data_IF_578356246035
#
_entry.id   IF_578356246035
#
_cell.length_a   1.000
_cell.length_b   1.000
_cell.length_c   1.000
_cell.angle_alpha   90.00
_cell.angle_beta   90.00
_cell.angle_gamma   90.00
#
_symmetry.space_group_name_H-M   'P 1'
#
loop_
_entity.id
_entity.type
_entity.pdbx_description
1 polymer ?
#
# COMPACT_ATOMS: atom_id res chain seq x y z
N UNK A 1 -21.59 21.78 5.30
CA UNK A 1 -20.25 21.91 5.37
C UNK A 1 -19.46 20.60 4.92
N UNK A 2 -18.96 20.62 3.71
CA UNK A 2 -18.78 19.36 2.98
C UNK A 2 -17.73 18.69 3.60
N UNK A 3 -17.81 17.61 4.05
CA UNK A 3 -16.96 16.32 4.85
C UNK A 3 -15.50 16.29 4.02
N UNK A 4 -15.16 17.25 2.87
CA UNK A 4 -14.08 16.73 1.69
C UNK A 4 -13.19 16.81 2.13
N UNK A 5 -12.43 17.56 3.48
CA UNK A 5 -10.91 16.85 4.07
C UNK A 5 -10.55 15.38 4.25
N UNK A 6 -12.12 14.36 4.81
CA UNK A 6 -11.16 12.87 5.03
C UNK A 6 -10.91 12.25 3.43
N UNK A 7 -11.35 12.91 2.36
CA UNK A 7 -11.20 12.52 0.93
C UNK A 7 -9.59 13.08 0.72
N UNK A 8 -9.22 13.68 1.39
CA UNK A 8 -7.96 13.78 0.46
C UNK A 8 -6.72 13.12 1.25
N UNK A 9 -6.84 12.26 2.22
CA UNK A 9 -5.67 11.36 2.40
C UNK A 9 -5.85 10.19 1.99
N UNK A 10 -6.83 9.72 0.94
CA UNK A 10 -6.82 8.86 -0.16
C UNK A 10 -6.24 9.22 -1.42
N UNK A 11 -6.86 10.24 -1.87
CA UNK A 11 -6.72 11.26 -3.19
C UNK A 11 -4.78 11.58 -3.47
N UNK A 12 -4.33 12.29 -2.12
CA UNK A 12 -3.03 11.81 -2.12
C UNK A 12 -2.04 11.20 -2.37
N UNK A 13 -2.97 10.05 -2.57
CA UNK A 13 -2.06 8.66 -2.94
C UNK A 13 -1.41 7.90 -4.30
N UNK A 14 -2.35 8.60 -5.09
CA UNK A 14 -2.54 8.43 -6.54
C UNK A 14 -2.65 10.00 -7.48
N UNK A 15 -2.80 10.54 -7.34
CA UNK A 15 -4.30 11.39 -8.10
C UNK A 15 -3.30 12.30 -8.53
N UNK A 16 -2.40 13.04 -7.93
CA UNK A 16 -1.34 14.62 -8.75
C UNK A 16 -0.92 14.36 -9.87
N UNK A 17 -0.03 12.99 -9.72
CA UNK A 17 0.41 12.93 -11.02
C UNK A 17 -0.49 13.00 -12.47
N UNK A 18 -1.62 11.96 -12.34
CA UNK A 18 -2.88 11.57 -13.42
C UNK A 18 -3.70 13.09 -13.28
N UNK A 19 -3.39 13.88 -12.52
CA UNK A 19 -5.09 15.16 -12.55
C UNK A 19 -4.07 16.48 -12.96
N UNK A 20 -3.23 16.39 -13.95
CA UNK A 20 -2.81 17.50 -15.03
C UNK A 20 -3.43 19.03 -14.89
N UNK A 21 -4.56 18.69 -15.31
CA UNK A 21 -5.35 19.68 -15.23
C UNK A 21 -6.10 20.32 -13.82
N UNK A 22 -5.64 19.58 -13.22
CA UNK A 22 -5.86 20.10 -11.40
C UNK A 22 -4.58 21.13 -11.13
N UNK A 23 -3.20 20.90 -11.42
CA UNK A 23 -2.20 21.34 -11.36
C UNK A 23 -2.32 22.43 -12.22
N UNK A 24 -2.60 21.99 -13.48
CA UNK A 24 -2.98 23.78 -14.59
C UNK A 24 -3.50 24.90 -13.83
N UNK A 25 -4.85 24.41 -13.00
CA UNK A 25 -5.45 25.49 -12.48
C UNK A 25 -4.67 25.78 -11.28
N UNK A 26 -4.28 25.43 -10.15
CA UNK A 26 -3.45 25.52 -9.31
C UNK A 26 -1.92 26.48 -9.56
N UNK A 27 -1.50 26.52 -10.98
CA UNK A 27 -0.81 27.23 -10.94
C UNK A 27 -1.38 28.47 -11.51
N UNK A 28 -2.39 28.63 -12.63
CA UNK A 28 -2.91 29.72 -13.27
C UNK A 28 -3.69 30.63 -11.84
N UNK A 29 -3.79 30.00 -10.72
CA UNK A 29 -4.13 30.75 -9.09
C UNK A 29 -2.81 31.18 -8.89
N UNK A 30 -1.43 31.27 -9.06
CA UNK A 30 -0.65 31.54 -8.41
C UNK A 30 -0.79 30.63 -7.55
N UNK A 31 -1.06 29.53 -6.86
CA UNK A 31 -0.76 28.63 -5.97
C UNK A 31 0.98 28.26 -5.78
N UNK A 32 1.55 27.98 -4.74
CA UNK A 32 2.59 27.12 -4.71
C UNK A 32 1.65 25.61 -4.19
N UNK A 33 2.07 24.92 -4.50
CA UNK A 33 1.71 23.27 -4.29
C UNK A 33 2.97 21.71 -4.69
N UNK A 34 3.00 21.37 -3.42
CA UNK A 34 3.98 20.29 -3.01
C UNK A 34 2.82 19.22 -3.24
N UNK A 35 3.28 17.90 -3.41
CA UNK A 35 2.57 16.83 -3.51
C UNK A 35 3.64 15.36 -2.26
N UNK A 36 3.22 15.58 -1.39
CA UNK A 36 4.75 14.81 -0.77
C UNK A 36 4.50 13.61 -0.80
N UNK A 37 3.55 12.69 -1.24
CA UNK A 37 3.41 11.21 -2.15
C UNK A 37 4.78 11.33 -3.03
N UNK A 38 5.23 12.28 -3.67
CA UNK A 38 6.92 12.56 -4.75
C UNK A 38 8.18 12.61 -3.93
N UNK A 39 8.17 12.53 -2.41
CA UNK A 39 8.66 12.89 -1.69
C UNK A 39 10.03 11.68 -1.53
N UNK A 40 11.32 12.74 -2.50
CA UNK A 40 12.43 11.76 -2.32
C UNK A 40 12.93 10.03 -1.36
N UNK A 41 13.38 9.18 -2.00
CA UNK A 41 13.48 7.77 -0.71
C UNK A 41 14.97 8.10 -0.31
N UNK A 42 15.70 9.33 0.17
CA UNK A 42 16.59 9.67 0.88
C UNK A 42 16.63 9.38 2.50
N UNK A 43 17.73 9.67 3.48
CA UNK A 43 17.66 9.17 4.62
C UNK A 43 16.67 10.49 5.87
N UNK A 44 17.25 11.85 4.75
CA UNK A 44 16.56 13.16 5.38
C UNK A 44 15.08 13.17 5.52
N UNK A 45 14.36 12.71 4.30
CA UNK A 45 13.21 12.77 4.25
C UNK A 45 12.04 11.55 4.88
N UNK A 46 12.90 10.47 5.57
CA UNK A 46 12.04 9.61 6.38
C UNK A 46 11.06 9.93 7.28
N UNK A 47 11.27 11.00 7.89
CA UNK A 47 10.35 12.06 8.85
C UNK A 47 9.12 12.40 8.25
N UNK A 48 9.53 12.78 6.95
CA UNK A 48 8.51 13.39 6.02
C UNK A 48 7.47 12.33 5.11
N UNK A 49 7.89 11.10 4.92
CA UNK A 49 7.12 9.97 4.26
C UNK A 49 6.07 9.71 4.45
N UNK A 50 5.00 10.82 4.20
CA UNK A 50 3.33 10.05 4.38
C UNK A 50 2.96 8.77 3.82
N UNK A 51 3.57 8.22 2.53
CA UNK A 51 3.49 7.06 2.16
C UNK A 51 3.44 5.97 3.06
N UNK A 52 4.98 5.80 3.97
CA UNK A 52 5.15 4.79 4.56
C UNK A 52 4.35 4.96 6.02
N UNK A 53 4.34 6.62 6.79
CA UNK A 53 2.91 6.55 7.85
C UNK A 53 1.98 6.06 7.60
N UNK A 54 1.22 6.11 6.63
CA UNK A 54 -0.17 6.01 6.17
C UNK A 54 -0.43 4.37 5.85
N UNK A 55 0.41 4.33 4.73
CA UNK A 55 0.40 2.34 4.49
C UNK A 55 0.91 1.28 6.00
N UNK A 56 1.61 2.08 6.88
CA UNK A 56 2.25 1.28 8.12
C UNK A 56 0.87 1.08 8.92
N UNK A 57 0.31 1.88 9.66
CA UNK A 57 -1.74 1.88 9.34
C UNK A 57 -2.63 1.03 8.38
N UNK A 58 -2.64 1.25 7.26
CA UNK A 58 -3.27 0.82 6.34
C UNK A 58 -3.26 -0.56 6.79
N UNK A 59 -1.83 -1.75 6.20
CA UNK A 59 -1.65 -2.81 6.80
C UNK A 59 -1.93 -3.23 8.11
N UNK A 60 -1.73 -2.50 9.14
CA UNK A 60 -2.72 -3.41 10.34
C UNK A 60 -3.74 -3.50 9.92
N UNK A 61 -4.68 -2.49 9.35
CA UNK A 61 -6.25 -2.43 9.62
C UNK A 61 -6.58 -3.21 8.23
N UNK A 62 -5.86 -3.68 7.26
CA UNK A 62 -6.34 -4.64 6.36
C UNK A 62 -6.47 -5.82 6.67
N UNK A 63 -6.02 -6.20 8.10
CA UNK A 63 -5.87 -7.52 8.56
C UNK A 63 -6.31 -7.64 9.85
N UNK A 64 -7.02 -6.76 10.33
CA UNK A 64 -8.10 -6.46 11.27
C UNK A 64 -9.70 -6.42 10.45
N UNK A 65 -9.56 -6.08 9.50
CA UNK A 65 -10.95 -5.71 8.37
C UNK A 65 -11.20 -7.55 7.86
N UNK A 66 -9.80 -8.00 7.41
CA UNK A 66 -9.79 -9.56 7.10
C UNK A 66 -10.33 -10.36 8.54
N UNK A 67 -9.27 -10.22 9.63
CA UNK A 67 -10.17 -11.06 10.43
C UNK A 67 -11.62 -10.77 11.17
N UNK A 68 -12.04 -9.66 11.01
CA UNK A 68 -13.63 -9.38 11.67
C UNK A 68 -14.63 -9.97 10.54
N UNK A 69 -14.47 -10.09 9.49
CA UNK A 69 -15.28 -10.60 8.07
C UNK A 69 -15.21 -12.84 8.27
N UNK A 70 -14.26 -12.94 8.84
CA UNK A 70 -13.69 -14.33 8.80
C UNK A 70 -14.28 -14.92 9.98
N UNK A 71 -15.26 -16.23 9.93
CA UNK A 71 -15.61 -16.98 10.27
C UNK A 71 -15.14 -18.15 11.36
N UNK A 72 -13.75 -18.30 11.07
CA UNK A 72 -13.18 -18.90 12.49
C UNK A 72 -12.21 -18.10 13.31
N UNK A 73 -11.53 -18.36 13.97
CA UNK A 73 -10.38 -17.88 14.77
C UNK A 73 -9.01 -18.32 13.83
N UNK A 74 -8.82 -16.78 14.86
CA UNK A 74 -7.14 -16.97 14.21
C UNK A 74 -6.14 -17.77 14.71
N UNK A 75 -5.69 -17.55 16.11
CA UNK A 75 -5.41 -18.04 16.80
C UNK A 75 -5.43 -19.88 16.70
N UNK A 76 -4.18 -21.20 17.26
CA UNK A 76 -4.62 -22.09 17.41
C UNK A 76 -5.32 -21.88 19.17
N UNK A 77 -6.07 -22.87 18.91
CA UNK A 77 -6.56 -23.21 20.48
C UNK A 77 -6.80 -24.38 20.61
N UNK A 78 -7.29 -24.35 21.87
CA UNK A 78 -7.21 -26.06 22.51
C UNK A 78 -8.47 -26.06 23.26
N UNK A 79 -9.04 -27.05 23.48
CA UNK A 79 -10.65 -27.30 24.24
C UNK A 79 -10.55 -28.66 24.81
N UNK A 80 -11.57 -28.90 25.39
CA UNK A 80 -11.72 -30.38 25.89
C UNK A 80 -12.19 -31.05 24.78
N UNK A 81 -13.11 -30.51 23.89
CA UNK A 81 -13.79 -31.09 22.45
C UNK A 81 -12.40 -30.81 21.32
N UNK A 82 -11.44 -30.58 21.24
CA UNK A 82 -10.75 -30.55 20.18
C UNK A 82 -9.51 -29.48 20.53
N UNK A 83 -9.00 -29.77 19.17
CA UNK A 83 -8.07 -28.36 18.51
C UNK A 83 -8.79 -27.42 17.49
N UNK A 84 -8.51 -25.89 17.45
CA UNK A 84 -8.53 -25.55 16.42
C UNK A 84 -7.52 -25.32 15.87
N UNK A 85 -7.05 -25.49 14.69
CA UNK A 85 -5.98 -24.90 13.74
C UNK A 85 -5.75 -23.63 13.57
N UNK A 86 -4.39 -22.99 13.98
CA UNK A 86 -4.51 -21.28 13.53
C UNK A 86 -4.65 -21.13 11.91
N UNK A 87 -5.51 -20.07 11.85
CA UNK A 87 -5.32 -19.34 10.46
C UNK A 87 -4.64 -19.34 9.68
N UNK A 88 -4.47 -19.62 8.26
CA UNK A 88 -3.86 -19.35 7.44
C UNK A 88 -3.87 -18.08 6.58
N UNK A 89 -2.58 -16.95 6.84
CA UNK A 89 -3.23 -15.79 6.07
C UNK A 89 -1.94 -15.54 5.03
N UNK A 90 -2.77 -15.42 3.70
CA UNK A 90 -1.44 -14.99 2.37
C UNK A 90 -1.29 -13.49 2.40
N UNK A 91 0.01 -12.96 2.19
CA UNK A 91 0.23 -11.83 2.03
C UNK A 91 0.85 -11.67 0.74
N UNK A 92 -0.28 -10.69 -0.19
CA UNK A 92 0.49 -10.79 -1.38
C UNK A 92 1.26 -8.74 -1.90
N UNK A 93 2.34 -8.92 -1.75
CA UNK A 93 3.32 -7.60 -1.64
C UNK A 93 3.79 -6.97 -0.52
N UNK A 94 5.61 -7.08 0.00
CA UNK A 94 6.49 -6.83 0.84
C UNK A 94 6.73 -5.84 1.11
N UNK A 95 5.65 -4.67 1.03
CA UNK A 95 6.10 -3.40 1.38
C UNK A 95 5.76 -3.03 2.66
N UNK A 96 5.67 -1.51 3.07
CA UNK A 96 5.73 -1.18 4.35
C UNK A 96 4.38 -2.05 4.95
N UNK A 97 3.14 -1.57 3.73
CA UNK A 97 1.79 -2.31 4.18
C UNK A 97 1.87 -3.80 4.36
N UNK A 98 2.59 -4.25 4.08
CA UNK A 98 2.85 -6.36 3.70
C UNK A 98 3.51 -6.56 4.64
N UNK A 99 4.58 -5.64 5.11
CA UNK A 99 5.39 -5.73 6.27
C UNK A 99 4.07 -6.21 7.68
N UNK A 100 3.98 -4.61 7.43
CA UNK A 100 3.20 -4.63 8.99
C UNK A 100 1.87 -5.77 9.04
N UNK A 101 0.92 -6.20 7.89
CA UNK A 101 0.16 -6.93 7.97
C UNK A 101 0.43 -8.14 7.93
N UNK A 102 2.17 -8.50 7.69
CA UNK A 102 2.51 -9.81 8.45
C UNK A 102 2.42 -9.98 10.03
N UNK A 103 3.26 -8.36 10.29
CA UNK A 103 4.03 -8.56 11.68
C UNK A 103 2.29 -8.44 12.26
N UNK A 104 1.16 -7.93 11.56
CA UNK A 104 -0.11 -7.85 12.85
C UNK A 104 -0.30 -9.72 12.51
N UNK A 105 -1.06 -10.12 11.14
CA UNK A 105 -1.58 -11.39 11.48
C UNK A 105 -0.65 -12.67 12.10
N UNK A 106 0.90 -12.10 12.37
CA UNK A 106 2.02 -12.81 13.20
C UNK A 106 1.17 -12.79 14.68
N UNK A 107 1.17 -11.66 15.13
CA UNK A 107 0.99 -11.30 16.27
C UNK A 107 -0.62 -11.81 16.48
N UNK A 108 -1.57 -11.97 16.00
CA UNK A 108 -3.11 -12.52 15.77
C UNK A 108 -2.99 -14.38 15.80
N UNK A 109 -1.73 -15.12 15.93
CA UNK A 109 -1.48 -16.41 15.96
C UNK A 109 -2.14 -17.26 14.71
N UNK A 110 -1.81 -16.06 13.79
CA UNK A 110 -1.85 -16.79 12.12
C UNK A 110 -0.37 -17.31 11.84
N UNK A 111 -0.54 -18.64 10.84
CA UNK A 111 0.56 -19.21 10.16
C UNK A 111 0.17 -18.24 8.99
N UNK A 112 1.50 -17.39 8.84
CA UNK A 112 1.65 -16.19 7.66
C UNK A 112 2.71 -16.73 6.58
N UNK A 113 2.06 -16.51 5.03
CA UNK A 113 2.99 -16.40 4.25
C UNK A 113 2.39 -15.14 3.51
N UNK A 114 4.34 -15.02 2.60
CA UNK A 114 4.08 -14.05 2.01
C UNK A 114 4.86 -14.10 0.67
N UNK A 115 4.39 -13.29 -0.65
CA UNK A 115 5.39 -12.81 -1.76
C UNK A 115 5.21 -11.87 -2.38
N UNK A 116 6.18 -11.52 -3.00
CA UNK A 116 6.57 -10.35 -3.24
C UNK A 116 7.86 -10.95 -4.55
N UNK A 117 7.55 -9.96 -5.36
CA UNK A 117 8.16 -9.32 -6.84
C UNK A 117 9.54 -9.52 -6.70
N UNK A 118 10.49 -8.98 -5.42
CA UNK A 118 11.82 -8.48 -5.27
C UNK A 118 12.20 -9.33 -4.18
N UNK A 119 13.14 -10.74 -3.99
CA UNK A 119 13.97 -11.16 -3.61
C UNK A 119 14.29 -11.06 -2.28
N UNK A 120 14.80 -9.80 -1.65
CA UNK A 120 15.70 -8.98 -1.62
C UNK A 120 14.55 -8.81 0.19
N UNK A 121 12.97 -8.86 -0.18
CA UNK A 121 11.92 -8.88 0.93
C UNK A 121 11.84 -10.37 1.92
N UNK A 122 12.26 -11.14 1.18
CA UNK A 122 12.67 -12.37 2.00
C UNK A 122 13.11 -12.29 3.29
N UNK A 123 14.10 -11.78 3.61
CA UNK A 123 14.77 -11.88 4.90
C UNK A 123 13.68 -10.75 5.77
N UNK A 124 13.51 -9.63 5.26
CA UNK A 124 11.83 -8.91 5.93
C UNK A 124 11.11 -9.55 6.40
N UNK A 125 10.61 -10.69 5.38
CA UNK A 125 9.24 -11.31 5.66
C UNK A 125 9.67 -12.13 6.76
N UNK A 126 11.06 -12.74 6.51
CA UNK A 126 10.94 -14.03 7.85
C UNK A 126 11.56 -14.07 9.08
N UNK A 127 11.88 -12.28 9.24
CA UNK A 127 12.51 -11.85 10.52
C UNK A 127 11.67 -11.55 11.64
N UNK A 128 10.18 -11.28 10.41
CA UNK A 128 8.57 -11.05 11.29
C UNK A 128 7.93 -12.40 11.08
N UNK A 129 8.80 -13.56 11.26
CA UNK A 129 7.98 -14.90 11.16
C UNK A 129 7.31 -15.42 10.73
N UNK A 130 7.52 -14.48 9.15
CA UNK A 130 6.11 -15.37 7.80
C UNK A 130 7.46 -15.79 7.34
N UNK A 131 6.72 -17.01 6.16
CA UNK A 131 7.13 -17.84 5.42
C UNK A 131 7.01 -16.95 4.11
N UNK A 132 8.21 -17.32 3.14
CA UNK A 132 8.23 -16.42 1.84
C UNK A 132 8.12 -17.81 0.96
N UNK A 133 6.99 -17.31 0.07
CA UNK A 133 6.45 -17.96 -0.53
C UNK A 133 7.39 -17.94 -2.26
N UNK A 134 8.34 -18.91 -2.37
CA UNK A 134 9.36 -19.14 -3.26
C UNK A 134 9.11 -19.24 -4.76
N UNK A 135 9.46 -18.38 -5.40
CA UNK A 135 9.78 -18.15 -7.02
C UNK A 135 10.65 -18.92 -7.35
N UNK A 136 11.00 -20.10 -7.94
CA UNK A 136 12.87 -20.28 -8.82
C UNK A 136 12.83 -19.55 -9.89
N UNK A 137 13.80 -18.31 -9.98
CA UNK A 137 14.15 -17.69 -10.72
C UNK A 137 15.85 -17.09 -10.23
N UNK A 138 16.15 -17.00 -11.60
CA UNK A 138 17.80 -16.20 -11.63
C UNK A 138 17.67 -14.66 -12.07
N UNK A 139 16.11 -14.68 -12.28
CA UNK A 139 15.78 -12.43 -12.62
C UNK A 139 15.71 -11.68 -11.20
N UNK A 140 16.52 -10.70 -11.36
CA UNK A 140 16.35 -9.43 -10.64
C UNK A 140 15.23 -8.73 -11.12
N UNK A 141 14.68 -8.48 -9.94
CA UNK A 141 13.16 -7.45 -10.39
C UNK A 141 13.13 -6.32 -9.74
N UNK A 142 14.51 -5.82 -9.53
CA UNK A 142 14.04 -4.00 -8.19
C UNK A 142 14.86 -3.31 -9.03
N UNK A 143 14.05 -2.08 -8.82
CA UNK A 143 14.73 -1.30 -9.97
C UNK A 143 15.42 -0.32 -8.55
N UNK A 144 16.55 0.52 -8.68
CA UNK A 144 17.76 1.62 -8.28
C UNK A 144 16.40 2.33 -7.04
N UNK A 145 14.93 2.38 -7.05
CA UNK A 145 14.38 3.20 -5.96
C UNK A 145 13.53 2.39 -5.53
N UNK A 146 13.97 0.88 -5.35
CA UNK A 146 12.98 -0.02 -4.24
C UNK A 146 11.65 -0.39 -4.70
N UNK A 147 11.25 -0.08 -5.83
CA UNK A 147 9.97 -0.94 -6.64
C UNK A 147 9.93 -2.09 -7.77
N UNK A 148 9.11 -2.98 -7.73
CA UNK A 148 9.75 -4.13 -8.30
C UNK A 148 9.20 -3.56 -10.01
N UNK A 149 10.25 -4.23 -10.58
CA UNK A 149 10.71 -4.37 -12.28
C UNK A 149 9.70 -4.60 -13.01
N UNK A 150 8.79 -4.72 -14.30
CA UNK A 150 8.24 -5.52 -14.85
C UNK A 150 9.26 -6.75 -14.89
N UNK A 151 8.41 -7.76 -14.79
CA UNK A 151 8.74 -9.22 -14.66
C UNK A 151 8.37 -9.87 -15.71
N UNK A 152 9.47 -10.91 -16.53
CA UNK A 152 9.38 -11.77 -17.51
C UNK A 152 7.74 -12.59 -17.40
N UNK A 153 7.48 -13.05 -18.55
CA UNK A 153 6.12 -13.57 -18.68
C UNK A 153 6.10 -15.13 -18.21
N UNK A 154 7.25 -15.50 -18.28
CA UNK A 154 7.56 -16.78 -17.36
C UNK A 154 7.86 -17.10 -16.83
N UNK A 155 7.84 -15.40 -15.41
CA UNK A 155 8.07 -15.28 -14.14
C UNK A 155 6.79 -15.34 -13.54
N UNK A 156 6.14 -14.59 -14.27
CA UNK A 156 4.89 -14.08 -13.92
C UNK A 156 4.02 -15.38 -13.57
N UNK A 157 4.05 -16.17 -14.97
CA UNK A 157 2.89 -17.61 -15.02
C UNK A 157 3.21 -18.60 -13.46
N UNK A 158 4.71 -18.53 -13.52
CA UNK A 158 5.29 -19.35 -12.15
C UNK A 158 5.05 -19.04 -10.74
N UNK A 159 4.83 -17.77 -10.89
CA UNK A 159 4.54 -16.56 -9.48
C UNK A 159 2.84 -16.80 -9.21
N UNK A 160 1.89 -16.97 -10.43
CA UNK A 160 0.46 -16.97 -10.07
C UNK A 160 0.52 -18.45 -9.54
N UNK A 161 0.89 -19.79 -10.35
CA UNK A 161 0.96 -21.18 -10.09
C UNK A 161 1.40 -21.08 -8.27
N UNK A 162 2.15 -20.70 -8.09
CA UNK A 162 2.77 -20.64 -6.75
C UNK A 162 1.99 -20.02 -5.84
N UNK A 163 1.08 -18.74 -5.97
CA UNK A 163 0.49 -17.90 -5.37
C UNK A 163 -0.95 -18.75 -5.17
N UNK A 164 -1.56 -19.69 -6.63
CA UNK A 164 -3.20 -20.05 -6.75
C UNK A 164 -2.76 -21.34 -5.65
N UNK A 165 -1.81 -22.08 -5.68
CA UNK A 165 -1.42 -23.03 -4.86
C UNK A 165 -1.91 -22.98 -3.12
N UNK A 166 -1.10 -21.88 -2.34
CA UNK A 166 -1.18 -20.94 -1.32
C UNK A 166 -2.10 -20.73 -0.94
N UNK A 167 -3.10 -20.09 -1.93
CA UNK A 167 -4.65 -19.34 -1.90
C UNK A 167 -5.14 -20.54 -1.59
N UNK A 168 -5.42 -21.74 -2.50
CA UNK A 168 -6.12 -23.02 -2.01
C UNK A 168 -6.01 -23.27 -0.70
N UNK A 169 -5.38 -23.39 0.13
CA UNK A 169 -4.91 -23.87 1.82
C UNK A 169 -5.34 -22.09 2.84
N UNK A 170 -5.16 -21.56 1.87
CA UNK A 170 -5.79 -19.51 2.85
C UNK A 170 -6.50 -19.18 3.43
N UNK A 171 -7.12 -18.89 4.82
CA UNK A 171 -8.28 -18.57 5.11
C UNK A 171 -8.56 -17.19 4.95
N UNK A 172 -7.50 -16.40 4.88
CA UNK A 172 -7.46 -14.50 4.70
C UNK A 172 -6.29 -14.21 3.85
N UNK A 173 -6.70 -13.67 2.93
CA UNK A 173 -5.30 -12.65 2.28
C UNK A 173 -5.60 -11.44 2.17
N UNK A 174 -4.64 -10.80 1.95
CA UNK A 174 -4.11 -9.23 1.87
C UNK A 174 -3.44 -9.00 0.72
N UNK A 175 -3.97 -7.95 -0.46
CA UNK A 175 -3.01 -7.50 -1.48
C UNK A 175 -2.98 -6.04 -1.18
N UNK A 176 -1.38 -6.10 -1.64
CA UNK A 176 -0.70 -4.73 -1.27
C UNK A 176 0.09 -4.15 -2.51
N UNK A 177 0.14 -4.76 -3.14
CA UNK A 177 0.95 -4.23 -4.90
C UNK A 177 -0.05 -3.69 -5.75
N UNK A 178 1.24 -1.83 -5.71
CA UNK A 178 1.04 -0.66 -6.29
C UNK A 178 2.01 -0.55 -6.89
N UNK A 179 1.73 -0.06 -8.24
CA UNK A 179 2.87 0.59 -9.07
C UNK A 179 2.17 2.36 -9.07
N UNK A 180 3.15 3.16 -9.37
CA UNK A 180 2.90 4.25 -8.83
C UNK A 180 2.68 5.03 -10.75
N UNK A 181 1.69 5.74 -10.70
CA UNK A 181 1.45 5.81 -11.78
C UNK A 181 0.46 4.94 -12.98
N UNK A 182 0.50 3.63 -12.58
CA UNK A 182 -0.20 2.30 -13.38
C UNK A 182 -0.84 1.97 -12.68
N UNK A 183 -1.89 1.05 -13.43
CA UNK A 183 -3.01 0.19 -12.72
C UNK A 183 -2.39 -0.80 -12.13
N UNK A 184 -2.92 -0.72 -11.10
CA UNK A 184 -2.60 -2.37 -10.26
C UNK A 184 -2.69 -3.63 -11.01
N UNK A 185 -1.17 -4.46 -10.70
CA UNK A 185 -1.12 -5.16 -11.26
C UNK A 185 -2.30 -6.37 -10.98
N UNK A 186 -2.82 -7.56 -11.44
CA UNK A 186 -3.86 -8.62 -11.33
C UNK A 186 -3.25 -9.63 -10.30
N UNK A 187 -3.33 -9.96 -9.23
CA UNK A 187 -2.54 -10.98 -8.48
C UNK A 187 -3.37 -12.09 -8.25
N UNK A 188 -4.75 -11.77 -8.25
CA UNK A 188 -5.73 -13.06 -8.32
C UNK A 188 -6.98 -12.99 -8.59
N UNK A 189 -6.83 -14.15 -9.28
CA UNK A 189 -8.23 -14.17 -10.80
C UNK A 189 -9.43 -14.87 -10.01
N UNK A 190 -10.45 -14.61 -10.54
CA UNK A 190 -11.80 -15.09 -10.08
C UNK A 190 -11.29 -16.75 -9.48
N UNK A 191 -10.56 -17.06 -10.63
CA UNK A 191 -10.38 -19.04 -10.67
C UNK A 191 -9.74 -19.61 -9.49
N UNK A 192 -8.89 -18.40 -9.15
CA UNK A 192 -8.27 -18.34 -7.75
C UNK A 192 -8.83 -18.53 -6.66
N UNK A 193 -9.96 -17.38 -6.47
CA UNK A 193 -11.14 -16.93 -5.26
C UNK A 193 -11.77 -18.56 -5.20
N UNK A 194 -12.26 -18.74 -6.59
CA UNK A 194 -13.13 -20.56 -6.34
C UNK A 194 -12.32 -21.50 -5.83
N UNK A 195 -10.69 -21.60 -5.30
CA UNK A 195 -10.40 -22.53 -5.32
C UNK A 195 -9.81 -22.08 -3.55
N UNK A 196 -10.18 -21.18 -3.18
CA UNK A 196 -10.03 -20.75 -1.86
C UNK A 196 -10.94 -21.24 -1.00
N UNK A 197 -11.06 -22.28 0.22
CA UNK A 197 -11.91 -22.15 1.65
C UNK A 197 -13.26 -21.30 1.55
N UNK A 198 -14.26 -21.75 1.50
CA UNK A 198 -15.49 -21.23 1.97
C UNK A 198 -15.04 -20.53 2.78
N UNK A 199 -16.12 -19.01 2.99
CA UNK A 199 -15.94 -18.00 3.76
C UNK A 199 -14.59 -17.14 3.95
N UNK A 200 -13.52 -17.49 3.20
CA UNK A 200 -12.34 -17.28 3.04
C UNK A 200 -12.61 -15.82 2.90
N UNK A 201 -11.42 -14.94 2.78
CA UNK A 201 -11.21 -13.33 3.31
C UNK A 201 -10.67 -12.81 2.60
N UNK A 202 -10.49 -11.89 1.25
CA UNK A 202 -9.48 -11.31 0.99
C UNK A 202 -9.55 -9.36 0.84
N UNK A 203 -9.09 -8.68 1.67
CA UNK A 203 -8.18 -7.28 1.72
C UNK A 203 -7.60 -7.26 0.33
N UNK A 204 -8.56 -6.38 -0.74
CA UNK A 204 -7.69 -5.23 -1.89
C UNK A 204 -7.31 -4.47 -1.42
N UNK A 205 -5.95 -3.71 -1.36
CA UNK A 205 -5.48 -2.39 -1.10
C UNK A 205 -5.66 -1.38 -2.15
N UNK A 206 -5.51 -2.05 -2.73
CA UNK A 206 -5.30 -1.45 -4.53
C UNK A 206 -6.51 -1.44 -5.03
N UNK A 207 -7.99 -1.45 -4.75
CA UNK A 207 -8.68 -1.38 -5.74
C UNK A 207 -9.40 -0.04 -6.21
N UNK A 208 -8.65 1.09 -5.88
CA UNK A 208 -9.03 2.23 -6.22
C UNK A 208 -8.10 2.30 -7.67
N UNK A 209 -6.67 1.57 -7.63
CA UNK A 209 -6.16 1.51 -9.21
C UNK A 209 -6.55 0.41 -9.82
N UNK A 210 -7.55 0.03 -9.91
CA UNK A 210 -8.02 -1.30 -10.96
C UNK A 210 -7.77 -2.60 -9.92
N UNK A 211 -7.88 -2.54 -8.97
CA UNK A 211 -7.48 -3.55 -8.11
C UNK A 211 -6.63 -4.69 -8.32
N UNK A 212 -6.32 -5.58 -7.15
CA UNK A 212 -5.26 -6.80 -7.53
C UNK A 212 -5.87 -7.87 -7.24
N UNK A 213 -7.53 -7.84 -7.25
CA UNK A 213 -8.27 -8.84 -7.26
C UNK A 213 -9.29 -8.50 -8.36
N UNK A 214 -9.21 -9.70 -8.95
CA UNK A 214 -10.57 -9.98 -10.02
C UNK A 214 -12.04 -9.42 -9.80
N UNK A 215 -12.59 -8.70 -10.05
CA UNK A 215 -14.09 -8.09 -9.22
C UNK A 215 -13.88 -7.27 -8.26
N UNK A 216 -12.84 -6.69 -7.49
CA UNK A 216 -12.44 -5.90 -6.63
C UNK A 216 -13.20 -4.72 -6.89
N UNK A 217 -14.36 -4.44 -6.43
CA UNK A 217 -14.78 -2.82 -6.20
C UNK A 217 -14.75 -1.73 -5.00
N UNK A 218 -13.54 -0.86 -5.56
CA UNK A 218 -13.30 0.04 -4.54
C UNK A 218 -14.33 1.01 -3.25
N UNK A 219 -14.25 0.86 -2.47
CA UNK A 219 -15.09 1.31 -1.02
C UNK A 219 -16.70 -0.15 -0.68
N UNK A 220 -16.33 -1.31 -1.40
CA UNK A 220 -17.39 -2.07 -1.50
C UNK A 220 -16.87 -3.72 -1.01
N UNK A 221 -17.76 -4.40 0.09
CA UNK A 221 -17.45 -5.60 0.52
C UNK A 221 -18.61 -6.45 -0.48
N UNK A 222 -17.68 -7.88 -1.66
CA UNK A 222 -18.18 -8.25 -2.19
C UNK A 222 -18.06 -9.78 -1.89
N UNK A 223 -19.02 -10.95 -2.24
CA UNK A 223 -18.68 -12.06 -1.91
C UNK A 223 -18.56 -12.77 -3.54
N UNK A 224 -17.44 -13.07 -3.69
CA UNK A 224 -17.10 -13.99 -5.15
C UNK A 224 -17.14 -15.09 -4.57
N UNK A 225 -17.54 -16.48 -5.53
CA UNK A 225 -17.56 -17.93 -5.46
C UNK A 225 -17.79 -18.58 -3.82
N UNK A 226 -18.44 -17.54 -2.34
CA UNK A 226 -18.03 -18.02 -1.09
C UNK A 226 -16.88 -17.45 -0.38
N UNK A 227 -16.14 -16.81 -1.17
CA UNK A 227 -14.84 -15.73 -0.87
C UNK A 227 -15.29 -14.28 -0.33
N UNK A 228 -15.48 -13.60 0.76
CA UNK A 228 -15.53 -12.11 1.16
C UNK A 228 -14.52 -11.21 0.41
N UNK A 229 -14.47 -10.51 -0.55
CA UNK A 229 -13.60 -9.69 -0.72
C UNK A 229 -14.03 -8.42 -0.47
N UNK A 230 -12.80 -7.77 0.26
CA UNK A 230 -13.04 -6.23 0.76
C UNK A 230 -12.34 -5.36 -0.16
N UNK A 231 -12.99 -4.65 -1.05
CA UNK A 231 -12.17 -3.37 -2.15
C UNK A 231 -12.02 -2.35 -0.74
N UNK A 232 -10.68 -1.85 -0.51
CA UNK A 232 -10.58 -0.84 0.42
C UNK A 232 -9.45 -0.10 0.20
N UNK A 233 -8.61 0.95 -0.62
CA UNK A 233 -7.57 1.64 -0.56
C UNK A 233 -7.49 2.61 0.35
N UNK A 234 -8.33 3.19 1.09
CA UNK A 234 -8.33 4.11 1.99
C UNK A 234 -8.38 3.41 3.59
N UNK A 235 -8.18 2.70 3.78
CA UNK A 235 -7.78 1.78 5.24
C UNK A 235 -7.34 2.54 6.80
N UNK A 236 -6.13 3.55 6.03
CA UNK A 236 -5.69 4.39 7.66
C UNK A 236 -6.59 5.50 7.38
N UNK A 237 -7.61 5.81 6.77
CA UNK A 237 -8.77 6.81 7.11
C UNK A 237 -9.75 5.95 8.02
N UNK A 238 -9.61 4.70 8.31
CA UNK A 238 -10.14 3.99 9.65
C UNK A 238 -9.95 4.50 10.62
N UNK A 239 -8.73 5.24 10.99
CA UNK A 239 -8.09 5.12 12.35
C UNK A 239 -7.75 6.12 12.03
N UNK A 240 -8.14 7.33 12.44
CA UNK A 240 -8.07 8.91 12.47
C UNK A 240 -7.55 9.38 13.97
N UNK A 241 -7.69 9.12 14.67
CA UNK A 241 -6.89 9.04 15.93
C UNK A 241 -5.27 8.72 16.02
N UNK A 242 -5.02 7.79 14.98
CA UNK A 242 -3.40 7.37 14.49
C UNK A 242 -2.94 8.03 13.59
N UNK A 243 -3.74 8.11 12.37
CA UNK A 243 -3.05 8.62 11.13
C UNK A 243 -3.43 10.01 10.76
N UNK A 244 -4.34 10.74 11.50
CA UNK A 244 -4.00 12.42 11.10
C UNK A 244 -3.09 13.34 12.16
N UNK A 245 -2.68 12.45 13.42
CA UNK A 245 -1.10 13.36 13.93
C UNK A 245 0.22 12.75 13.13
N UNK A 246 -0.05 11.47 12.75
CA UNK A 246 1.34 10.87 12.02
C UNK A 246 1.39 11.74 10.23
N UNK A 247 0.59 12.28 10.11
CA UNK A 247 0.09 13.13 8.96
C UNK A 247 0.74 14.49 8.63
N UNK A 248 -0.13 14.74 10.23
CA UNK A 248 0.48 16.15 10.65
C UNK A 248 1.77 16.55 10.81
N UNK A 249 2.68 15.54 11.41
CA UNK A 249 3.75 15.44 11.61
C UNK A 249 4.56 15.16 10.64
N UNK A 250 4.28 14.37 9.80
CA UNK A 250 5.05 14.38 8.17
C UNK A 250 4.82 15.94 7.75
N UNK A 251 3.90 16.34 7.44
CA UNK A 251 4.05 18.27 7.03
C UNK A 251 4.88 18.97 7.62
N UNK A 252 4.47 18.75 9.21
CA UNK A 252 5.41 19.96 9.78
C UNK A 252 6.81 19.69 9.58
N UNK A 253 7.01 18.30 9.48
CA UNK A 253 8.67 18.06 9.25
C UNK A 253 9.27 18.61 7.99
N UNK A 254 8.32 18.67 7.10
CA UNK A 254 8.15 19.22 5.56
C UNK A 254 8.18 20.90 5.66
N UNK A 255 7.20 21.23 6.53
CA UNK A 255 7.60 22.99 6.78
C UNK A 255 8.72 23.22 7.49
N UNK A 256 9.19 22.70 8.41
CA UNK A 256 10.55 22.94 8.67
C UNK A 256 11.55 23.12 8.20
N UNK A 257 11.81 22.72 7.06
CA UNK A 257 12.94 22.52 5.82
C UNK A 257 13.01 23.72 5.24
N UNK A 258 11.49 24.38 4.95
CA UNK A 258 10.75 25.73 4.18
C UNK A 258 11.03 26.94 4.85
N UNK A 259 11.05 26.97 6.68
CA UNK A 259 10.46 27.83 7.59
C UNK A 259 11.84 28.65 8.19
N UNK A 260 12.12 29.80 7.57
CA UNK A 260 13.22 31.01 8.55
C UNK A 260 12.24 31.47 9.41
N UNK A 261 12.65 30.96 10.73
CA UNK A 261 12.33 31.67 12.14
C UNK A 261 12.65 32.78 12.45
N UNK A 262 13.95 33.24 11.81
CA UNK A 262 14.03 34.58 11.99
C UNK A 262 13.02 35.69 11.21
N UNK A 263 13.07 35.30 9.79
CA UNK A 263 11.90 35.93 8.99
C UNK A 263 10.38 35.85 8.98
N UNK A 264 10.72 34.79 9.91
CA UNK A 264 8.99 34.26 9.83
C UNK A 264 8.09 34.06 8.54
N UNK A 265 9.10 33.59 7.38
CA UNK A 265 8.96 33.25 5.70
C UNK A 265 9.35 32.03 5.90
N UNK A 266 8.35 31.66 4.45
CA UNK A 266 8.62 30.61 3.57
C UNK A 266 9.74 31.12 3.29
N UNK A 267 10.92 29.97 2.82
CA UNK A 267 11.89 30.34 1.98
C UNK A 267 12.16 28.92 1.02
N UNK A 268 11.22 28.68 0.03
CA UNK A 268 11.78 27.77 -1.29
C UNK A 268 13.28 27.78 -1.83
N UNK A 269 13.56 26.63 -1.20
CA UNK A 269 15.25 26.27 -1.94
C UNK A 269 15.03 24.96 -3.03
N UNK A 270 15.02 25.67 -4.01
CA UNK A 270 14.73 24.48 -5.07
C UNK A 270 16.15 23.79 -5.66
N UNK A 271 17.82 24.17 -5.33
CA UNK A 271 18.47 23.50 -5.03
C UNK A 271 18.35 22.28 -4.32
N UNK A 272 17.29 22.11 -3.06
CA UNK A 272 16.90 21.21 -2.12
C UNK A 272 16.21 20.20 -3.00
N UNK A 273 16.83 19.13 -2.87
CA UNK A 273 16.00 17.46 -3.52
C UNK A 273 14.39 17.37 -3.06
N UNK A 274 14.63 17.89 -1.53
CA UNK A 274 12.60 17.65 -1.45
C UNK A 274 11.93 18.29 -1.72
N UNK A 275 12.34 20.41 -1.65
CA UNK A 275 12.01 21.06 -2.66
C UNK A 275 11.50 20.33 -4.17
N UNK A 276 12.51 20.35 -4.58
CA UNK A 276 12.40 20.28 -6.22
C UNK A 276 11.57 18.54 -6.42
N UNK A 277 11.87 17.67 -5.32
CA UNK A 277 10.76 16.43 -5.73
C UNK A 277 9.82 16.77 -5.66
N UNK A 278 9.07 17.60 -4.74
CA UNK A 278 7.91 17.95 -4.55
C UNK A 278 6.92 18.83 -4.83
N UNK A 279 7.50 19.68 -5.12
CA UNK A 279 6.95 20.94 -5.88
C UNK A 279 6.25 20.62 -7.37
N UNK A 280 5.28 21.01 -7.05
CA UNK A 280 4.18 20.79 -8.39
C UNK A 280 4.08 22.03 -9.33
N UNK A 281 3.79 23.24 -8.47
CA UNK A 281 3.82 24.56 -9.23
C UNK A 281 4.21 25.39 -8.52
N UNK A 282 4.90 26.82 -8.92
CA UNK A 282 5.38 27.51 -8.43
C UNK A 282 5.00 29.06 -9.46
N UNK A 283 4.74 30.06 -8.81
CA UNK A 283 4.77 31.67 -9.38
C UNK A 283 3.83 31.64 -10.71
N UNK A 284 2.79 30.62 -10.70
CA UNK A 284 2.10 30.43 -12.12
C UNK A 284 2.80 29.39 -13.16
N UNK A 285 3.56 28.84 -12.71
CA UNK A 285 4.01 27.97 -13.85
C UNK A 285 3.87 26.32 -12.96
N UNK A 286 3.71 25.46 -13.80
CA UNK A 286 4.31 23.95 -13.73
C UNK A 286 5.54 24.02 -13.74
N UNK A 287 6.57 23.17 -12.79
CA UNK A 287 7.74 23.17 -12.59
C UNK A 287 8.33 21.61 -12.36
N UNK A 288 7.49 20.62 -12.33
CA UNK A 288 7.66 19.80 -11.67
C UNK A 288 7.78 18.83 -12.94
N UNK A 289 9.15 18.14 -12.99
CA UNK A 289 9.71 16.92 -14.03
C UNK A 289 8.88 16.35 -14.90
N UNK A 290 7.79 15.52 -14.00
CA UNK A 290 7.22 14.79 -14.42
C UNK A 290 5.06 15.58 -15.37
N UNK A 291 6.03 16.83 -15.37
CA UNK A 291 4.83 17.65 -16.38
C UNK A 291 5.80 18.09 -17.27
N UNK A 292 6.89 18.79 -17.14
CA UNK A 292 7.88 19.86 -17.95
C UNK A 292 8.26 18.74 -18.90
N UNK A 293 8.63 17.79 -18.82
CA UNK A 293 9.20 16.67 -20.12
C UNK A 293 10.66 17.07 -19.82
N UNK A 294 11.38 17.59 -18.61
CA UNK A 294 12.60 17.62 -18.34
C UNK A 294 13.72 16.30 -17.51
#
# INVERSE_FOLDING_TARGET
>A
RDSSTSRGLGDVYKRQLTHRGRIETFAHLGLTCFALELMPRISRAQSMDILSSQSNLAGYKAVIEAVCKLPSAVPMMMTAAGTIAPAKALILGAGVAGLQAIATAKRLGAVVFASDVRPQVKEQVESLGGRFVEVKSDENFETAGGYARETSAEYKQKQQEAVAEQLAKTNFAVTTALIPGLPAPRLITKAMLSAMPAGAVVVDMASSAGGNVEGSEDGKIIVINGVTVIGNSNLAASLPASASPLFAKNILNFLDTMYNKEEKSLNYNFEDELIKGTCLCYNGKMIHPSFTGA
#
